data_IF_636042412293
#
_entry.id   IF_636042412293
#
_cell.length_a   1.000
_cell.length_b   1.000
_cell.length_c   1.000
_cell.angle_alpha   90.00
_cell.angle_beta   90.00
_cell.angle_gamma   90.00
#
_symmetry.space_group_name_H-M   'P 1'
#
loop_
_entity.id
_entity.type
_entity.pdbx_description
1 polymer ?
#
# COMPACT_ATOMS: atom_id res chain seq x y z
N UNK A 1 -19.14 -36.26 7.07
CA UNK A 1 -18.04 -37.77 7.21
C UNK A 1 -16.99 -36.65 7.81
N UNK A 2 -16.13 -37.01 7.96
CA UNK A 2 -15.04 -36.55 8.65
C UNK A 2 -13.88 -36.88 7.17
N UNK A 3 -13.50 -35.82 6.92
CA UNK A 3 -12.51 -35.96 5.28
C UNK A 3 -10.73 -36.93 5.68
N UNK A 4 -10.08 -37.37 4.89
CA UNK A 4 -9.25 -37.99 5.08
C UNK A 4 -7.83 -36.73 5.49
N UNK A 5 -7.07 -36.63 6.26
CA UNK A 5 -5.68 -35.90 6.35
C UNK A 5 -4.55 -36.24 5.82
N UNK A 6 -4.67 -35.79 4.59
CA UNK A 6 -3.75 -36.43 3.53
C UNK A 6 -3.56 -34.93 3.00
N UNK A 7 -2.21 -34.77 3.31
CA UNK A 7 -0.63 -33.86 2.31
C UNK A 7 -1.24 -33.76 0.71
N UNK A 8 -1.39 -33.66 0.19
CA UNK A 8 -1.58 -33.87 -1.42
C UNK A 8 -0.82 -32.30 -2.09
N UNK A 9 0.44 -32.96 -2.82
CA UNK A 9 1.65 -31.56 -3.07
C UNK A 9 0.92 -31.93 -3.93
N UNK A 10 0.53 -30.44 -4.80
CA UNK A 10 0.87 -30.49 -6.93
C UNK A 10 2.19 -30.12 -6.58
N UNK A 11 2.58 -30.89 -8.12
CA UNK A 11 3.48 -30.38 -8.72
C UNK A 11 3.92 -29.13 -8.93
N UNK A 12 2.98 -28.32 -9.50
CA UNK A 12 2.52 -27.39 -10.14
C UNK A 12 1.11 -26.62 -10.02
N UNK A 13 0.96 -24.97 -9.57
CA UNK A 13 -0.20 -24.56 -9.14
C UNK A 13 -0.12 -23.38 -9.91
N UNK A 14 -1.02 -22.80 -10.97
CA UNK A 14 -1.05 -21.48 -11.89
C UNK A 14 -1.78 -21.06 -10.97
N UNK A 15 -1.85 -19.82 -10.19
CA UNK A 15 -2.29 -18.84 -9.57
C UNK A 15 -2.14 -17.50 -9.62
N UNK A 16 -2.74 -16.50 -9.81
CA UNK A 16 -2.87 -15.38 -9.79
C UNK A 16 -3.03 -14.84 -7.91
N UNK A 17 -2.40 -13.74 -8.09
CA UNK A 17 -2.17 -13.23 -6.11
C UNK A 17 -3.38 -12.77 -6.19
N UNK A 18 -4.27 -12.34 -7.15
CA UNK A 18 -5.38 -12.07 -7.01
C UNK A 18 -7.00 -12.84 -6.52
N UNK A 19 -6.55 -14.70 -6.90
CA UNK A 19 -7.20 -15.45 -6.76
C UNK A 19 -7.15 -15.89 -5.22
N UNK A 20 -6.18 -15.36 -4.43
CA UNK A 20 -6.16 -15.56 -2.82
C UNK A 20 -7.07 -14.60 -2.15
N UNK A 21 -7.71 -13.65 -2.89
CA UNK A 21 -8.38 -12.58 -2.10
C UNK A 21 -9.76 -12.72 -2.03
N UNK A 22 -10.30 -12.60 -1.30
CA UNK A 22 -12.11 -12.74 -1.31
C UNK A 22 -12.34 -11.65 -2.09
N UNK A 23 -13.62 -12.04 -2.77
CA UNK A 23 -14.38 -10.63 -3.82
C UNK A 23 -15.05 -9.42 -3.07
N UNK A 24 -15.33 -10.24 -1.65
CA UNK A 24 -15.70 -9.04 -0.64
C UNK A 24 -14.66 -8.28 0.17
N UNK A 25 -13.32 -8.38 -0.26
CA UNK A 25 -12.31 -7.88 0.98
C UNK A 25 -12.36 -6.45 0.70
N UNK A 26 -12.08 -5.64 1.74
CA UNK A 26 -12.63 -4.10 2.18
C UNK A 26 -11.27 -3.69 1.20
N UNK A 27 -10.12 -4.52 1.42
CA UNK A 27 -8.78 -3.85 0.82
C UNK A 27 -9.21 -3.78 -0.78
N UNK A 28 -10.65 -4.52 -1.74
CA UNK A 28 -10.62 -4.11 -2.93
C UNK A 28 -10.39 -2.64 -3.20
N UNK A 29 -11.96 -2.10 -2.47
CA UNK A 29 -12.66 -1.11 -2.56
C UNK A 29 -11.47 0.21 -2.68
N UNK A 30 -10.94 -0.10 -1.59
CA UNK A 30 -9.61 0.84 -1.01
C UNK A 30 -8.57 0.70 -2.40
N UNK A 31 -8.29 -0.43 -2.50
CA UNK A 31 -7.29 -0.54 -3.48
C UNK A 31 -7.41 0.08 -4.85
N UNK A 32 -8.80 0.48 -5.34
CA UNK A 32 -9.46 1.09 -6.58
C UNK A 32 -9.53 2.49 -5.62
N UNK A 33 -10.00 3.29 -4.96
CA UNK A 33 -9.28 4.80 -4.51
C UNK A 33 -7.82 4.97 -4.45
N UNK A 34 -7.22 4.46 -3.68
CA UNK A 34 -5.67 4.03 -3.79
C UNK A 34 -5.34 4.45 -5.22
N UNK A 35 -5.51 3.75 -6.30
CA UNK A 35 -5.15 3.85 -7.25
C UNK A 35 -5.97 4.86 -8.09
N UNK A 36 -6.55 5.47 -7.44
CA UNK A 36 -7.68 6.51 -8.56
C UNK A 36 -6.35 7.90 -7.80
N UNK A 37 -6.78 7.75 -6.73
CA UNK A 37 -5.86 8.90 -6.04
C UNK A 37 -4.41 8.92 -6.61
N UNK A 38 -3.71 7.92 -6.77
CA UNK A 38 -2.40 7.46 -7.62
C UNK A 38 -2.12 8.58 -8.73
N UNK A 39 -3.14 8.10 -9.51
CA UNK A 39 -3.17 8.55 -10.65
C UNK A 39 -3.37 10.09 -11.00
N UNK A 40 -4.12 11.11 -9.90
CA UNK A 40 -3.69 12.19 -10.16
C UNK A 40 -2.63 12.66 -9.32
N UNK A 41 -1.89 12.14 -9.12
CA UNK A 41 -0.61 12.62 -8.64
C UNK A 41 0.66 12.12 -9.87
N UNK A 42 0.21 11.77 -10.85
CA UNK A 42 1.00 11.61 -11.89
C UNK A 42 2.55 13.23 -12.21
N UNK A 43 2.02 14.32 -12.17
CA UNK A 43 2.74 15.33 -12.28
C UNK A 43 3.57 15.35 -11.08
N UNK A 44 3.28 15.30 -10.26
CA UNK A 44 3.71 15.59 -8.85
C UNK A 44 5.00 14.50 -8.57
N UNK A 45 4.68 13.44 -9.19
CA UNK A 45 5.69 12.27 -9.49
C UNK A 45 6.71 12.49 -10.63
N UNK A 46 6.19 13.27 -11.38
CA UNK A 46 7.19 13.54 -12.73
C UNK A 46 8.51 14.45 -12.45
N UNK A 47 7.65 15.61 -11.41
CA UNK A 47 8.56 16.45 -11.03
C UNK A 47 9.63 16.59 -9.93
N UNK A 48 9.06 14.97 -9.29
CA UNK A 48 9.89 14.58 -7.94
C UNK A 48 11.01 13.64 -9.03
N UNK A 49 10.96 13.42 -9.81
CA UNK A 49 11.73 12.03 -10.13
C UNK A 49 12.65 12.46 -11.44
N UNK A 50 12.22 13.63 -12.64
CA UNK A 50 12.75 14.14 -13.18
C UNK A 50 14.16 14.30 -13.04
N UNK A 51 14.47 15.01 -11.91
CA UNK A 51 15.97 14.98 -11.19
C UNK A 51 16.84 13.91 -11.73
N UNK A 52 16.10 12.67 -11.58
CA UNK A 52 17.19 11.26 -11.14
C UNK A 52 17.54 10.50 -12.53
N UNK A 53 17.55 11.15 -13.86
CA UNK A 53 17.90 11.06 -14.91
C UNK A 53 19.44 10.84 -15.17
N UNK A 54 20.04 11.20 -13.90
CA UNK A 54 20.93 10.81 -13.81
C UNK A 54 21.90 9.84 -13.14
N UNK A 55 21.06 8.39 -13.93
CA UNK A 55 21.85 6.98 -14.21
C UNK A 55 22.25 6.17 -12.37
N UNK A 56 20.74 6.32 -12.02
CA UNK A 56 20.80 5.13 -10.46
C UNK A 56 20.25 4.06 -11.09
N UNK A 57 20.70 2.85 -9.73
CA UNK A 57 19.64 1.75 -9.63
C UNK A 57 18.05 2.26 -9.96
N UNK A 58 17.52 1.58 -10.44
CA UNK A 58 15.69 1.70 -10.54
C UNK A 58 14.94 2.11 -8.65
N UNK A 59 14.51 2.99 -8.84
CA UNK A 59 13.88 3.02 -7.14
C UNK A 59 12.77 2.23 -6.76
N UNK A 60 12.47 2.51 -5.78
CA UNK A 60 11.03 1.81 -5.53
C UNK A 60 10.11 2.61 -5.98
N UNK A 61 9.06 2.13 -6.91
CA UNK A 61 8.19 3.13 -7.84
C UNK A 61 7.14 3.86 -6.45
N UNK A 62 7.16 5.11 -6.33
CA UNK A 62 6.24 5.54 -5.55
C UNK A 62 4.69 5.39 -5.56
N UNK A 63 4.04 5.22 -6.10
CA UNK A 63 2.77 4.30 -6.06
C UNK A 63 2.99 2.84 -5.12
N UNK A 64 3.72 2.43 -5.16
CA UNK A 64 4.35 0.96 -4.76
C UNK A 64 4.93 1.58 -3.04
N UNK A 65 5.41 2.38 -2.49
CA UNK A 65 5.86 2.93 -1.49
C UNK A 65 4.43 3.48 -0.63
N UNK A 66 4.07 4.09 -1.76
CA UNK A 66 2.18 5.08 -1.00
C UNK A 66 1.36 4.41 -0.81
N UNK A 67 1.31 2.70 -1.39
CA UNK A 67 0.80 1.89 -1.14
C UNK A 67 0.68 1.22 -0.11
N UNK A 68 1.82 0.90 0.25
CA UNK A 68 2.64 -0.10 1.52
C UNK A 68 2.42 1.10 2.99
N UNK A 69 2.67 2.33 3.08
CA UNK A 69 2.19 3.32 3.71
C UNK A 69 0.91 3.52 4.02
N UNK A 70 -0.09 3.00 3.53
CA UNK A 70 -1.29 3.34 3.38
C UNK A 70 -1.79 1.70 4.34
N UNK A 71 -0.72 0.52 3.84
CA UNK A 71 -1.11 -0.59 4.37
C UNK A 71 -0.77 -0.57 5.77
N UNK A 72 0.38 0.48 6.11
CA UNK A 72 0.56 0.45 7.18
C UNK A 72 -0.19 1.30 8.57
N UNK A 73 -0.76 2.17 8.04
CA UNK A 73 -1.31 3.07 8.45
C UNK A 73 -3.09 1.74 8.73
N UNK A 74 -3.63 1.24 7.94
CA UNK A 74 -4.62 0.45 7.93
C UNK A 74 -4.77 -0.52 8.59
N UNK A 75 -3.55 -1.17 9.01
CA UNK A 75 -2.91 -2.23 10.05
C UNK A 75 -2.65 -1.67 10.59
N UNK A 76 -2.21 -0.70 11.73
CA UNK A 76 -1.71 -0.01 12.54
C UNK A 76 0.12 -0.96 12.62
N UNK A 77 0.16 -1.11 11.45
CA UNK A 77 2.08 -1.53 11.66
C UNK A 77 3.04 -0.88 12.43
N UNK A 78 3.96 -1.34 13.51
CA UNK A 78 4.22 -0.24 13.73
C UNK A 78 5.86 0.34 13.74
N UNK A 79 6.29 -0.28 12.33
CA UNK A 79 7.42 0.05 12.31
C UNK A 79 7.55 -0.55 10.68
N UNK A 80 8.49 0.01 9.89
CA UNK A 80 9.14 -0.18 8.40
C UNK A 80 9.52 -1.53 8.28
N UNK A 81 9.89 -1.85 9.48
CA UNK A 81 11.00 -3.22 9.33
C UNK A 81 9.58 -4.28 9.79
N UNK A 82 8.56 -4.35 10.39
CA UNK A 82 7.62 -5.14 10.58
C UNK A 82 6.78 -4.75 9.35
N UNK A 83 6.90 -3.96 8.54
CA UNK A 83 6.13 -3.74 6.90
C UNK A 83 6.72 -4.87 6.07
N UNK A 84 8.03 -4.59 6.13
CA UNK A 84 8.61 -5.40 5.38
C UNK A 84 8.70 -6.56 5.42
N UNK A 85 8.52 -7.51 6.65
CA UNK A 85 8.53 -8.53 7.02
C UNK A 85 7.12 -9.39 6.77
N UNK A 86 5.92 -8.70 7.46
CA UNK A 86 5.00 -8.82 6.78
C UNK A 86 4.32 -8.67 5.14
N UNK A 87 5.16 -7.78 4.51
CA UNK A 87 5.05 -7.95 2.97
C UNK A 87 5.30 -9.13 2.50
N UNK A 88 6.65 -9.48 3.41
CA UNK A 88 7.39 -11.00 3.04
C UNK A 88 6.74 -12.02 2.68
N UNK A 89 5.74 -12.16 3.84
CA UNK A 89 4.53 -13.64 3.81
C UNK A 89 3.63 -13.25 3.73
N UNK A 90 2.72 -12.08 3.85
CA UNK A 90 1.54 -11.89 3.71
C UNK A 90 0.86 -11.57 1.99
N UNK A 91 0.16 -12.66 1.48
CA UNK A 91 0.03 -12.28 -0.20
C UNK A 91 -1.12 -11.49 -0.21
N UNK A 92 -1.88 -11.23 0.30
CA UNK A 92 -2.87 -9.87 0.52
C UNK A 92 -2.19 -8.53 0.32
N UNK A 93 -0.89 -8.12 1.17
CA UNK A 93 -0.59 -6.76 1.05
C UNK A 93 0.54 -6.78 -0.17
N UNK A 94 0.79 -7.75 -0.47
CA UNK A 94 1.69 -7.54 -1.63
C UNK A 94 0.68 -7.45 -3.24
N UNK A 95 -0.31 -8.20 -2.66
CA UNK A 95 -1.51 -7.92 -3.96
C UNK A 95 -2.01 -6.63 -3.92
N UNK A 96 -1.91 -5.96 -2.92
CA UNK A 96 -2.39 -4.57 -2.19
C UNK A 96 -1.43 -2.98 -2.84
N UNK A 97 -0.29 -4.18 -2.50
CA UNK A 97 0.90 -2.75 -2.94
C UNK A 97 1.12 -2.89 -4.61
N UNK A 98 0.91 -3.99 -4.64
CA UNK A 98 1.53 -4.55 -6.45
C UNK A 98 2.06 -4.95 -6.61
N UNK A 99 3.36 -5.95 -5.74
CA UNK A 99 4.55 -6.70 -5.66
C UNK A 99 4.32 -7.91 -5.84
N UNK A 100 4.77 -8.38 -7.03
CA UNK A 100 4.84 -9.89 -7.11
C UNK A 100 4.93 -11.46 -6.27
N UNK A 101 4.79 -12.20 -6.34
CA UNK A 101 4.76 -13.29 -5.29
C UNK A 101 6.01 -13.34 -5.51
N UNK A 102 6.77 -13.63 -5.81
CA UNK A 102 8.53 -13.81 -6.15
C UNK A 102 9.53 -12.26 -5.97
N UNK A 103 8.72 -11.65 -6.64
CA UNK A 103 9.53 -10.14 -6.05
C UNK A 103 10.22 -10.41 -4.90
N UNK A 104 11.72 -9.74 -4.86
CA UNK A 104 12.15 -9.21 -3.23
C UNK A 104 11.66 -8.29 -2.51
N UNK A 105 11.54 -8.16 -1.47
CA UNK A 105 11.13 -7.16 -0.74
C UNK A 105 11.83 -6.37 -0.14
N UNK A 106 11.59 -5.05 -0.39
CA UNK A 106 12.84 -3.42 0.27
C UNK A 106 13.18 -4.16 1.42
N UNK A 107 14.76 -3.36 1.28
CA UNK A 107 15.51 -3.32 2.75
C UNK A 107 14.97 -2.37 3.38
N UNK A 108 14.65 -2.91 4.69
CA UNK A 108 13.40 -1.45 5.41
C UNK A 108 14.63 -0.63 5.57
N UNK A 109 15.73 -0.24 5.27
CA UNK A 109 16.62 1.37 5.36
C UNK A 109 16.16 2.25 3.84
N UNK A 110 16.28 1.20 3.06
CA UNK A 110 15.89 1.84 1.60
C UNK A 110 14.33 2.14 1.19
N UNK A 111 13.76 1.94 2.21
CA UNK A 111 11.79 2.17 2.16
C UNK A 111 12.05 3.52 3.25
N UNK A 112 13.03 3.48 4.42
CA UNK A 112 12.95 5.01 5.31
C UNK A 112 13.27 5.95 4.02
N UNK A 113 14.47 5.83 3.48
CA UNK A 113 15.26 6.98 2.70
C UNK A 113 13.97 7.56 1.50
N UNK A 114 13.46 6.67 0.84
CA UNK A 114 11.80 6.74 -0.02
C UNK A 114 11.40 7.31 0.15
N UNK A 115 10.91 6.86 1.39
CA UNK A 115 9.80 7.98 2.48
C UNK A 115 9.87 8.89 3.03
N UNK A 116 11.48 9.49 3.17
CA UNK A 116 11.55 11.00 4.06
C UNK A 116 11.78 11.44 2.20
N UNK A 117 12.16 10.89 1.58
CA UNK A 117 11.48 11.99 -0.05
C UNK A 117 10.28 12.13 -0.35
N UNK A 118 9.68 11.47 -0.24
CA UNK A 118 7.80 11.56 -0.52
C UNK A 118 7.57 12.47 0.67
N UNK A 119 7.80 12.62 1.94
CA UNK A 119 7.29 13.32 2.65
C UNK A 119 8.01 15.37 2.53
N UNK A 120 9.47 14.77 1.63
CA UNK A 120 9.73 16.14 1.30
C UNK A 120 9.29 16.99 0.24
N UNK A 121 8.27 15.84 -0.43
CA UNK A 121 7.71 16.72 -1.90
C UNK A 121 6.36 16.75 -1.27
N UNK A 122 5.82 16.67 -0.24
CA UNK A 122 3.96 16.34 0.14
C UNK A 122 3.43 15.73 -0.37
N UNK A 123 4.24 14.59 -1.04
CA UNK A 123 3.41 13.55 -1.94
C UNK A 123 3.14 12.54 -0.83
N UNK A 124 3.16 12.52 0.59
CA UNK A 124 2.09 11.33 1.39
C UNK A 124 1.22 12.07 1.45
N UNK A 125 1.34 12.97 2.21
CA UNK A 125 -0.59 14.13 2.39
C UNK A 125 -1.15 14.14 1.71
N UNK A 126 -0.85 14.81 0.43
CA UNK A 126 -0.92 14.48 -0.93
C UNK A 126 -2.42 13.25 -1.15
N UNK A 127 -1.61 12.28 -1.38
CA UNK A 127 -1.95 10.96 -1.55
C UNK A 127 -3.04 10.64 -0.45
N UNK A 128 -2.48 10.73 0.94
CA UNK A 128 -3.58 10.14 2.36
C UNK A 128 -4.86 11.37 1.79
N UNK A 129 -4.64 12.91 1.60
CA UNK A 129 -5.92 13.67 1.31
C UNK A 129 -7.03 13.11 0.53
N UNK A 130 -6.53 13.04 -0.76
CA UNK A 130 -6.76 12.47 -1.88
C UNK A 130 -7.97 11.32 -1.85
N UNK A 131 -6.91 9.97 -0.85
CA UNK A 131 -7.82 8.95 -0.60
C UNK A 131 -9.11 9.34 0.09
N UNK A 132 -8.72 10.13 1.04
CA UNK A 132 -9.77 10.53 2.15
C UNK A 132 -10.60 10.98 1.19
N UNK A 133 -10.27 12.40 0.23
CA UNK A 133 -11.51 12.81 -0.56
C UNK A 133 -12.37 12.06 -1.61
N UNK A 134 -11.89 11.01 -2.00
CA UNK A 134 -12.30 10.00 -2.75
C UNK A 134 -13.46 8.76 -1.83
N UNK A 135 -13.03 8.90 -0.36
CA UNK A 135 -13.80 7.86 0.33
C UNK A 135 -15.07 8.84 0.93
N UNK A 136 -14.90 9.93 1.43
CA UNK A 136 -16.41 10.81 1.30
C UNK A 136 -17.18 11.48 0.11
N UNK A 137 -16.47 11.08 -0.72
CA UNK A 137 -17.48 11.59 -2.22
C UNK A 137 -17.68 10.36 -2.24
N UNK A 138 -17.69 9.19 -1.83
CA UNK A 138 -18.40 7.76 -2.25
C UNK A 138 -19.36 7.05 -0.53
N UNK A 139 -19.38 8.92 0.52
CA UNK A 139 -20.18 8.34 1.35
C UNK A 139 -19.76 7.05 2.24
N UNK A 140 -18.77 6.66 2.10
CA UNK A 140 -17.71 5.72 3.05
C UNK A 140 -17.05 6.08 4.42
N UNK A 141 -17.41 7.15 4.71
CA UNK A 141 -16.54 7.77 5.94
C UNK A 141 -17.90 7.83 6.87
N UNK A 142 -18.36 6.84 7.51
CA UNK A 142 -19.21 6.88 8.62
C UNK A 142 -18.67 7.75 9.80
N UNK A 143 -19.07 8.42 10.74
CA UNK A 143 -18.98 8.62 12.08
C UNK A 143 -19.44 7.84 13.34
N UNK A 144 -19.88 6.75 12.90
CA UNK A 144 -20.49 5.74 13.70
C UNK A 144 -19.98 4.38 13.73
N UNK A 145 -19.72 3.57 12.21
CA UNK A 145 -19.35 2.32 12.40
C UNK A 145 -18.65 1.53 11.20
N UNK A 146 -17.10 2.08 10.74
CA UNK A 146 -16.17 0.84 10.46
C UNK A 146 -14.90 1.46 10.40
N UNK A 147 -14.08 0.91 11.28
CA UNK A 147 -12.81 1.57 11.70
C UNK A 147 -11.52 1.24 10.70
N UNK A 148 -11.83 2.56 10.02
CA UNK A 148 -10.50 2.93 10.10
C UNK A 148 -10.33 3.74 10.51
N UNK A 149 -9.69 4.19 12.04
CA UNK A 149 -9.24 5.09 12.82
C UNK A 149 -8.94 6.94 11.98
N UNK A 150 -9.73 7.64 10.97
CA UNK A 150 -9.60 8.46 10.40
C UNK A 150 -9.14 9.89 11.11
N UNK A 151 -8.74 10.00 12.34
CA UNK A 151 -7.57 10.55 13.18
C UNK A 151 -6.16 10.11 12.70
N UNK A 152 -6.18 8.86 12.58
CA UNK A 152 -4.48 8.32 12.31
C UNK A 152 -4.14 8.66 10.67
N UNK A 153 -5.14 8.65 9.77
CA UNK A 153 -4.90 9.39 8.38
C UNK A 153 -4.96 10.81 8.64
N UNK A 154 -5.77 11.50 9.38
CA UNK A 154 -5.61 12.92 9.29
C UNK A 154 -4.79 13.24 10.47
N UNK A 155 -4.28 12.21 11.35
CA UNK A 155 -2.85 12.70 12.03
C UNK A 155 -1.81 12.80 11.04
N UNK A 156 -1.35 11.38 10.40
CA UNK A 156 -0.26 11.26 9.05
C UNK A 156 -0.55 12.95 8.45
N UNK A 157 -2.07 12.84 7.45
CA UNK A 157 -2.39 14.43 6.91
C UNK A 157 -1.82 15.52 7.81
N UNK A 158 -1.75 15.60 9.12
CA UNK A 158 -1.93 16.90 9.86
C UNK A 158 -0.37 16.84 10.48
N UNK A 159 0.53 16.07 10.15
CA UNK A 159 2.49 16.28 10.43
C UNK A 159 2.81 17.30 9.87
N UNK A 160 2.24 18.66 10.09
CA UNK A 160 3.07 20.26 10.19
C UNK A 160 2.25 20.89 11.78
N UNK A 161 3.46 20.47 12.50
CA UNK A 161 3.59 21.50 13.89
C UNK A 161 5.30 20.76 14.17
#
# INVERSE_FOLDING_TARGET
MRGADTFTESLFSMRKLDDFIPPSHPLRAIRVMANEALAKMDRLFADMYEADIKGGRPSIAPEKLLRAMLIQVLYSIRSERQLMEQVQYNLLFRWFIGLAMDDVVWVPTVFTKNRERLIRHDAVIEFFNEVVAIAQKKDLLSGEHFSVDGTLIQAWAGHKS
#
